data_IF_965749854509
#
_entry.id   IF_965749854509
#
_cell.length_a   1.000
_cell.length_b   1.000
_cell.length_c   1.000
_cell.angle_alpha   90.00
_cell.angle_beta   90.00
_cell.angle_gamma   90.00
#
_symmetry.space_group_name_H-M   'P 1'
#
loop_
_entity.id
_entity.type
_entity.pdbx_description
1 polymer ?
#
# COMPACT_ATOMS: atom_id res chain seq x y z
N UNK A 1 5.90 -18.85 3.35
CA UNK A 1 6.43 -18.24 2.99
C UNK A 1 5.00 -16.96 3.67
N UNK A 2 5.26 -16.12 4.56
CA UNK A 2 4.09 -15.07 5.30
C UNK A 2 4.08 -13.76 4.01
N UNK A 3 2.66 -13.61 4.39
CA UNK A 3 2.11 -12.44 3.70
C UNK A 3 2.80 -10.91 4.46
N UNK A 4 3.20 -10.32 3.93
CA UNK A 4 3.66 -8.97 4.45
C UNK A 4 2.79 -8.16 5.21
N UNK A 5 3.41 -8.03 6.79
CA UNK A 5 2.25 -6.99 7.48
C UNK A 5 1.46 -5.44 6.66
N UNK A 6 0.23 -6.08 6.76
CA UNK A 6 -0.43 -4.82 6.01
C UNK A 6 -0.66 -3.56 6.40
N UNK A 7 -1.04 -2.26 6.26
CA UNK A 7 -0.85 -1.46 7.42
C UNK A 7 -1.80 0.03 6.36
N UNK A 8 -3.19 0.34 6.43
CA UNK A 8 -3.15 1.03 5.25
C UNK A 8 -3.72 2.62 5.95
N UNK A 9 -3.46 3.62 4.90
CA UNK A 9 -3.73 4.82 5.54
C UNK A 9 -4.34 5.71 4.52
N UNK A 10 -5.47 6.69 4.28
CA UNK A 10 -6.14 7.15 3.53
C UNK A 10 -6.19 8.63 4.20
N UNK A 11 -5.46 9.53 3.89
CA UNK A 11 -5.38 10.81 4.42
C UNK A 11 -6.01 11.65 3.04
N UNK A 12 -6.93 12.43 3.19
CA UNK A 12 -7.69 13.28 1.77
C UNK A 12 -8.07 12.15 0.41
N UNK A 13 -7.46 12.44 -0.50
CA UNK A 13 -7.63 11.24 -1.92
C UNK A 13 -6.38 10.49 -2.19
N UNK A 14 -5.27 10.61 -1.21
CA UNK A 14 -4.21 9.29 -0.88
C UNK A 14 -4.43 8.40 0.03
N UNK A 15 -4.69 7.41 -1.12
CA UNK A 15 -3.93 6.01 -0.39
C UNK A 15 -2.82 5.41 -0.15
N UNK A 16 -2.33 5.08 0.99
CA UNK A 16 -1.48 3.94 1.14
C UNK A 16 -1.65 2.52 1.91
N UNK A 17 -0.77 1.72 1.36
CA UNK A 17 -0.90 0.48 1.73
C UNK A 17 0.80 -0.05 2.07
N UNK A 18 1.01 0.07 2.94
CA UNK A 18 2.13 -0.28 3.70
C UNK A 18 2.06 -1.84 4.06
N UNK A 19 3.50 -2.14 3.20
CA UNK A 19 3.44 -3.67 3.67
C UNK A 19 5.18 -4.09 4.28
N UNK A 20 4.62 -4.61 5.43
CA UNK A 20 6.60 -5.16 5.81
C UNK A 20 6.62 -6.16 5.56
N UNK A 21 7.77 -6.41 4.42
CA UNK A 21 8.46 -8.00 4.54
C UNK A 21 9.33 -8.53 5.55
N UNK A 22 8.74 -9.26 6.63
CA UNK A 22 9.82 -9.43 7.92
C UNK A 22 10.98 -10.52 7.23
N UNK A 23 10.30 -11.41 6.46
CA UNK A 23 11.60 -12.30 5.87
C UNK A 23 11.90 -12.52 4.55
N UNK A 24 13.27 -12.03 3.80
CA UNK A 24 13.49 -12.16 2.71
C UNK A 24 12.96 -13.97 2.11
N UNK A 25 11.93 -13.55 0.74
CA UNK A 25 11.07 -14.61 0.46
C UNK A 25 9.08 -14.38 0.57
N UNK A 26 8.99 -13.56 1.73
CA UNK A 26 7.39 -13.39 1.49
C UNK A 26 7.17 -12.91 0.72
N UNK A 27 5.68 -13.09 0.40
CA UNK A 27 5.29 -12.39 -1.03
C UNK A 27 4.13 -11.94 -0.82
N UNK A 28 3.93 -10.71 -1.35
CA UNK A 28 2.36 -10.29 -1.89
C UNK A 28 2.01 -10.65 -2.68
N UNK A 29 0.94 -11.69 -2.91
CA UNK A 29 0.46 -12.08 -3.86
C UNK A 29 -0.10 -11.01 -4.73
N UNK A 30 -0.43 -11.53 -6.14
CA UNK A 30 -0.22 -10.62 -6.72
C UNK A 30 -1.83 -10.56 -7.39
N UNK A 31 -2.05 -9.17 -7.64
CA UNK A 31 -3.77 -8.71 -8.49
C UNK A 31 -3.66 -7.85 -9.35
N UNK A 32 -4.81 -7.39 -10.30
CA UNK A 32 -4.44 -6.53 -10.99
C UNK A 32 -5.47 -5.21 -10.24
N UNK A 33 -5.32 -4.24 -10.67
CA UNK A 33 -5.75 -3.00 -10.32
C UNK A 33 -6.40 -2.25 -11.61
N UNK A 34 -7.55 -1.88 -11.27
CA UNK A 34 -7.97 -1.03 -12.45
C UNK A 34 -7.54 0.60 -12.22
N UNK A 35 -6.49 0.70 -11.52
CA UNK A 35 -5.82 1.85 -11.96
C UNK A 35 -4.58 1.55 -11.63
N UNK A 36 -3.85 2.92 -12.42
CA UNK A 36 -2.21 2.23 -12.28
C UNK A 36 -1.97 3.11 -10.72
N UNK A 37 -0.71 2.64 -10.14
CA UNK A 37 -0.07 3.60 -8.79
C UNK A 37 1.41 3.18 -9.15
N UNK A 38 2.26 3.58 -7.88
CA UNK A 38 3.48 3.88 -7.99
C UNK A 38 3.80 3.23 -6.59
N UNK A 39 4.61 1.85 -6.47
CA UNK A 39 5.11 1.55 -5.30
C UNK A 39 6.52 1.83 -4.75
N UNK A 40 6.57 2.70 -3.74
CA UNK A 40 7.91 3.32 -3.15
C UNK A 40 8.30 1.72 -2.47
N UNK A 41 9.64 1.43 -2.86
CA UNK A 41 10.54 0.92 -2.17
C UNK A 41 11.55 1.55 -1.06
N UNK A 42 10.99 1.36 0.20
CA UNK A 42 11.75 2.46 1.42
C UNK A 42 12.66 1.68 1.54
N UNK A 43 12.81 0.71 1.89
CA UNK A 43 13.91 -0.13 2.60
C UNK A 43 14.30 -1.76 2.32
N UNK A 44 15.44 -2.17 1.83
CA UNK A 44 15.42 -3.62 1.48
C UNK A 44 15.81 -3.72 -0.29
N UNK A 45 14.96 -4.53 -0.44
CA UNK A 45 14.74 -5.22 -1.88
C UNK A 45 13.43 -5.64 -2.26
N UNK A 46 13.07 -5.41 -3.52
CA UNK A 46 11.94 -6.52 -3.97
C UNK A 46 12.15 -7.19 -5.60
N UNK A 47 11.80 -8.35 -5.62
CA UNK A 47 11.08 -8.83 -7.21
C UNK A 47 10.10 -8.54 -7.45
N UNK A 48 9.72 -7.78 -8.40
CA UNK A 48 9.01 -8.07 -8.87
C UNK A 48 8.25 -8.93 -10.22
N UNK A 49 6.76 -9.84 -9.75
CA UNK A 49 6.55 -11.08 -10.80
C UNK A 49 5.77 -10.39 -11.55
N UNK A 50 5.90 -9.94 -12.96
CA UNK A 50 5.37 -9.22 -13.73
C UNK A 50 4.94 -9.82 -15.35
N UNK A 51 3.49 -10.05 -16.31
CA UNK A 51 3.74 -10.11 -17.49
C UNK A 51 5.06 -11.63 -17.93
N UNK A 52 4.94 -12.16 -16.96
CA UNK A 52 5.84 -13.72 -17.24
C UNK A 52 7.48 -12.98 -17.00
N UNK A 53 7.60 -12.08 -16.43
CA UNK A 53 9.04 -11.75 -15.96
C UNK A 53 9.20 -11.24 -14.77
N UNK A 54 10.14 -11.23 -14.60
CA UNK A 54 10.79 -10.31 -13.32
C UNK A 54 11.39 -9.41 -13.03
N UNK A 55 11.79 -8.59 -12.46
CA UNK A 55 12.77 -7.03 -11.92
C UNK A 55 12.73 -7.10 -11.14
N UNK A 56 14.15 -7.01 -10.31
CA UNK A 56 14.44 -6.64 -8.86
C UNK A 56 14.86 -5.18 -8.86
N UNK A 57 14.53 -4.48 -7.60
CA UNK A 57 14.46 -3.31 -7.32
C UNK A 57 15.37 -2.96 -5.76
N UNK A 58 16.16 -2.26 -5.50
CA UNK A 58 16.69 -2.04 -3.96
C UNK A 58 16.28 -0.83 -4.05
N UNK A 59 15.80 -0.51 -2.27
CA UNK A 59 15.88 0.67 -1.93
C UNK A 59 16.52 1.81 -1.89
N UNK A 60 16.39 3.21 -2.26
CA UNK A 60 15.08 3.49 -2.17
C UNK A 60 14.42 3.69 -3.76
N UNK A 61 13.60 3.41 -4.11
CA UNK A 61 13.26 3.32 -5.58
C UNK A 61 11.79 3.19 -5.56
N UNK A 62 11.32 3.88 -6.73
CA UNK A 62 9.80 4.00 -7.07
C UNK A 62 9.05 2.99 -8.37
N UNK A 63 8.44 1.86 -8.01
CA UNK A 63 8.23 1.27 -9.32
C UNK A 63 6.86 1.37 -9.08
N UNK A 64 6.47 1.91 -10.76
CA UNK A 64 5.23 2.21 -11.58
C UNK A 64 4.72 0.84 -11.43
N UNK A 65 3.20 0.79 -11.38
CA UNK A 65 2.89 -0.25 -11.45
C UNK A 65 1.50 -0.39 -12.58
N UNK A 66 1.26 -0.49 -13.31
CA UNK A 66 0.57 -0.17 -14.94
C UNK A 66 -1.09 -0.92 -14.48
N UNK A 67 -2.19 -0.44 -14.60
CA UNK A 67 -3.99 -0.64 -14.43
C UNK A 67 -3.68 -1.78 -14.87
N UNK A 68 -4.47 -3.24 -14.96
CA UNK A 68 -4.63 -4.17 -15.36
C UNK A 68 -3.66 -5.16 -15.22
N UNK A 69 -2.07 -5.26 -15.17
CA UNK A 69 -1.24 -6.19 -14.72
C UNK A 69 -1.75 -6.90 -13.40
N UNK A 70 -1.54 -8.08 -13.40
CA UNK A 70 -1.11 -8.64 -12.90
C UNK A 70 0.00 -9.05 -12.39
N UNK A 71 0.30 -8.76 -10.74
CA UNK A 71 2.04 -8.47 -10.52
C UNK A 71 2.06 -9.11 -9.23
N UNK A 72 3.11 -9.88 -8.53
CA UNK A 72 3.63 -10.43 -6.88
C UNK A 72 4.40 -9.37 -6.58
N UNK A 73 4.67 -9.13 -5.39
CA UNK A 73 6.00 -8.80 -4.72
C UNK A 73 6.89 -9.68 -4.14
N UNK A 74 7.78 -9.91 -4.22
CA UNK A 74 8.89 -10.76 -3.37
C UNK A 74 9.71 -10.08 -2.57
N UNK A 75 10.00 -10.18 -1.25
CA UNK A 75 10.74 -9.51 -0.75
C UNK A 75 12.28 -10.37 -0.84
N UNK A 76 13.38 -9.83 -1.02
CA UNK A 76 14.79 -10.61 -1.42
C UNK A 76 15.75 -10.27 -0.48
N UNK A 77 15.13 -9.82 0.70
CA UNK A 77 16.08 -9.06 1.75
C UNK A 77 14.76 -9.26 3.10
N UNK A 78 15.24 -9.32 4.56
CA UNK A 78 14.40 -9.46 5.36
C UNK A 78 14.30 -7.58 6.21
N UNK A 79 13.33 -7.56 6.41
CA UNK A 79 12.70 -5.85 7.26
C UNK A 79 12.54 -5.45 5.44
N UNK A 80 12.34 -5.62 4.31
CA UNK A 80 11.78 -4.95 3.53
C UNK A 80 10.34 -4.42 3.29
N UNK A 81 10.67 -2.69 3.27
CA UNK A 81 9.22 -2.07 3.83
C UNK A 81 9.14 -1.29 2.32
N UNK A 82 7.16 -1.29 1.70
CA UNK A 82 7.37 -1.04 0.71
C UNK A 82 6.27 -0.34 0.45
N UNK A 83 5.57 0.70 0.19
CA UNK A 83 4.47 1.41 -0.05
C UNK A 83 3.53 1.37 -0.68
N UNK A 84 2.66 0.66 -1.46
CA UNK A 84 1.49 1.44 -2.61
C UNK A 84 0.84 2.39 -2.26
N UNK A 85 0.65 3.81 -3.80
CA UNK A 85 0.45 4.78 -3.07
C UNK A 85 -0.16 4.79 -4.36
N UNK A 86 -1.85 5.21 -3.97
CA UNK A 86 -2.64 5.98 -5.18
C UNK A 86 -3.53 7.33 -4.60
N UNK A 87 -3.52 7.88 -5.63
CA UNK A 87 -4.46 8.89 -5.32
C UNK A 87 -5.68 8.78 -5.92
N UNK A 88 -6.66 8.71 -5.16
CA UNK A 88 -7.77 8.30 -5.20
C UNK A 88 -8.81 9.49 -6.17
N UNK A 89 -9.13 9.11 -7.40
CA UNK A 89 -9.70 10.10 -8.61
C UNK A 89 -11.68 10.36 -8.46
N UNK A 90 -12.28 11.45 -9.20
CA UNK A 90 -13.46 11.43 -8.89
C UNK A 90 -14.49 9.84 -9.58
N UNK A 91 -15.08 9.53 -8.85
CA UNK A 91 -16.05 8.32 -9.07
C UNK A 91 -15.19 6.92 -8.77
N UNK A 92 -13.86 7.07 -8.17
CA UNK A 92 -13.36 6.09 -7.55
C UNK A 92 -13.70 5.86 -6.16
N UNK A 93 -13.93 4.72 -5.72
CA UNK A 93 -14.03 4.33 -3.54
C UNK A 93 -13.08 3.43 -3.46
N UNK A 94 -12.48 3.82 -2.20
CA UNK A 94 -11.76 3.53 -1.27
C UNK A 94 -11.72 1.93 -1.11
N UNK A 95 -13.83 1.51 -0.95
CA UNK A 95 -13.52 0.29 -0.46
C UNK A 95 -14.04 -0.58 -1.78
N UNK A 96 -13.60 -0.04 -3.07
CA UNK A 96 -13.00 -0.81 -4.06
C UNK A 96 -11.83 -1.11 -4.81
N UNK A 97 -11.16 -0.60 -3.73
CA UNK A 97 -9.28 -0.25 -3.59
C UNK A 97 -8.86 -1.48 -2.65
N UNK A 98 -9.45 -1.27 -1.59
CA UNK A 98 -9.01 -1.99 -0.98
C UNK A 98 -9.46 -3.28 -0.70
N UNK A 99 -8.75 -4.79 -0.83
CA UNK A 99 -9.42 -6.02 -0.79
C UNK A 99 -9.73 -6.52 0.80
N UNK A 100 -11.20 -6.33 1.35
CA UNK A 100 -11.21 -7.14 2.48
C UNK A 100 -10.28 -8.28 3.06
N UNK A 101 -10.19 -9.14 2.02
CA UNK A 101 -9.01 -10.11 2.27
C UNK A 101 -8.28 -9.84 2.72
N UNK A 102 -6.88 -8.87 2.08
CA UNK A 102 -5.89 -8.41 2.57
C UNK A 102 -5.61 -7.67 3.92
N UNK A 103 -6.74 -7.68 4.79
CA UNK A 103 -6.79 -6.80 5.67
C UNK A 103 -6.79 -8.34 6.58
N UNK A 104 -5.91 -7.46 7.99
CA UNK A 104 -5.93 -8.48 9.30
C UNK A 104 -7.01 -8.88 9.79
N UNK A 105 -7.36 -10.53 10.35
CA UNK A 105 -8.48 -10.71 11.18
C UNK A 105 -8.69 -10.07 11.98
N UNK A 106 -10.60 -9.87 11.92
CA UNK A 106 -11.05 -9.00 12.69
C UNK A 106 -10.88 -7.42 12.26
N UNK A 107 -10.47 -6.76 11.45
CA UNK A 107 -9.85 -5.58 11.38
C UNK A 107 -10.68 -4.86 9.69
N UNK A 108 -11.37 -4.06 9.76
CA UNK A 108 -12.03 -2.93 8.86
C UNK A 108 -11.73 -2.12 8.26
N UNK A 109 -11.77 -1.54 6.55
CA UNK A 109 -11.38 -0.46 6.37
C UNK A 109 -12.38 0.40 7.00
N UNK A 110 -11.54 1.60 7.55
CA UNK A 110 -12.86 2.61 8.44
C UNK A 110 -11.58 4.07 7.92
N UNK A 111 -12.68 4.75 6.76
CA UNK A 111 -11.68 5.51 6.86
C UNK A 111 -10.93 6.91 8.19
N UNK A 112 -12.17 6.52 9.05
CA UNK A 112 -11.36 7.41 10.18
C UNK A 112 -10.51 6.84 11.11
N UNK A 113 -10.01 5.50 10.67
CA UNK A 113 -9.29 4.78 11.25
C UNK A 113 -7.94 4.66 10.67
N UNK A 114 -7.61 5.52 9.48
CA UNK A 114 -6.61 5.86 8.62
C UNK A 114 -6.09 7.19 8.97
N UNK A 115 -6.87 7.78 9.83
CA UNK A 115 -6.64 9.14 10.31
C UNK A 115 -6.48 8.88 12.36
N UNK A 116 -5.13 9.71 12.41
CA UNK A 116 -4.78 9.88 13.81
C UNK A 116 -6.07 10.38 14.78
N UNK A 117 -6.24 10.79 14.60
CA UNK A 117 -7.52 12.20 14.23
C UNK A 117 -8.03 12.29 13.09
N UNK A 118 -9.55 12.64 14.30
CA UNK A 118 -10.83 12.74 13.13
C UNK A 118 -10.45 14.11 12.29
N UNK A 119 -11.46 14.53 11.04
CA UNK A 119 -11.51 15.98 10.70
C UNK A 119 -11.40 17.15 11.57
N UNK A 120 -12.77 16.72 12.73
CA UNK A 120 -13.03 17.53 13.77
C UNK A 120 -11.97 17.91 15.05
N UNK A 121 -11.33 16.81 14.89
CA UNK A 121 -9.62 17.45 15.70
C UNK A 121 -8.80 17.84 15.29
N UNK A 122 -8.95 17.83 13.91
CA UNK A 122 -7.52 18.35 13.36
C UNK A 122 -7.97 20.13 13.20
N UNK A 123 -9.32 20.22 12.64
CA UNK A 123 -9.75 21.49 12.58
C UNK A 123 -9.80 22.28 13.77
N UNK A 124 -10.36 21.59 14.57
CA UNK A 124 -10.28 22.73 16.39
C UNK A 124 -9.01 22.57 16.61
N UNK A 125 -7.80 22.20 16.66
CA UNK A 125 -6.46 22.17 16.95
C UNK A 125 -5.84 23.36 16.50
N UNK A 126 -6.11 23.36 14.79
CA UNK A 126 -5.46 24.01 14.05
C UNK A 126 -6.46 25.51 14.16
N UNK A 127 -7.60 25.49 14.89
CA UNK A 127 -8.46 26.95 14.98
C UNK A 127 -8.56 27.20 16.47
N UNK A 128 -7.49 26.63 17.20
CA UNK A 128 -7.08 26.64 18.71
C UNK A 128 -5.83 27.32 18.35
N UNK A 129 -5.10 27.97 17.23
CA UNK A 129 -3.84 28.38 17.35
C UNK A 129 -3.70 29.32 16.39
N UNK A 130 -4.97 29.72 15.83
CA UNK A 130 -5.12 31.11 15.36
C UNK A 130 -5.79 32.10 16.50
#
# INVERSE_FOLDING_TARGET
MDKPYPHITCVSNVFIKQMRFVKAGDIEQGHAHCFDHVTLLASGALRLHALGKTSDFKAPHHIFIKAGVVHELEALEDETVAHCIHAIRDGERVEDIVDPASLPAGQSYVPENAYPFTQDELELKNGATQ
#
